data_IF_967881058221
#
_entry.id   IF_967881058221
#
_cell.length_a   1.000
_cell.length_b   1.000
_cell.length_c   1.000
_cell.angle_alpha   90.00
_cell.angle_beta   90.00
_cell.angle_gamma   90.00
#
_symmetry.space_group_name_H-M   'P 1'
#
loop_
_entity.id
_entity.type
_entity.pdbx_description
1 polymer ?
#
# COMPACT_ATOMS: atom_id res chain seq x y z
N UNK A 1 8.16 49.30 6.56
CA UNK A 1 7.96 49.33 5.50
C UNK A 1 9.45 48.32 5.32
N UNK A 2 9.28 47.31 4.35
CA UNK A 2 10.12 46.63 4.22
C UNK A 2 9.44 44.92 4.91
N UNK A 3 8.19 44.42 4.86
CA UNK A 3 8.30 43.15 5.01
C UNK A 3 9.17 42.29 4.36
N UNK A 4 9.89 40.98 4.40
CA UNK A 4 10.86 40.27 4.18
C UNK A 4 9.66 38.90 3.52
N UNK A 5 10.01 39.21 2.20
CA UNK A 5 9.22 38.19 1.27
C UNK A 5 10.35 36.43 1.87
N UNK A 6 9.50 35.44 2.26
CA UNK A 6 9.85 34.41 2.53
C UNK A 6 9.57 33.50 0.98
N UNK A 7 11.13 32.93 0.58
CA UNK A 7 11.12 32.58 -0.62
C UNK A 7 10.97 31.46 0.26
N UNK A 8 10.21 29.88 0.20
CA UNK A 8 10.40 28.92 0.43
C UNK A 8 9.12 28.05 -0.39
N UNK A 9 9.50 27.80 -1.83
CA UNK A 9 8.94 26.91 -2.44
C UNK A 9 9.20 25.50 -2.36
N UNK A 10 8.52 24.41 -1.61
CA UNK A 10 9.44 23.24 -1.52
C UNK A 10 9.56 22.10 -3.10
N UNK A 11 10.80 22.80 -3.49
CA UNK A 11 11.28 21.25 -3.95
C UNK A 11 10.61 19.87 -4.58
N UNK A 12 10.67 20.18 -5.64
CA UNK A 12 10.30 19.01 -6.27
C UNK A 12 11.14 18.27 -7.40
N UNK A 13 12.50 18.57 -6.40
CA UNK A 13 13.71 17.79 -6.81
C UNK A 13 14.31 16.64 -5.97
N UNK A 14 13.67 15.74 -5.12
CA UNK A 14 14.25 14.36 -4.76
C UNK A 14 13.25 13.29 -5.56
N UNK A 15 13.40 12.47 -5.94
CA UNK A 15 13.01 11.26 -6.52
C UNK A 15 11.62 10.56 -5.43
N UNK A 16 10.93 10.58 -5.52
CA UNK A 16 9.88 9.95 -4.35
C UNK A 16 10.65 8.06 -4.21
N UNK A 17 12.05 8.07 -3.85
CA UNK A 17 12.24 6.86 -3.17
C UNK A 17 11.02 5.91 -2.89
N UNK A 18 10.80 4.45 -3.24
CA UNK A 18 9.88 3.84 -2.48
C UNK A 18 10.26 3.58 -0.83
N UNK A 19 9.60 4.69 0.33
CA UNK A 19 9.76 4.65 1.33
C UNK A 19 10.58 3.73 1.62
N UNK A 20 12.46 3.53 1.89
CA UNK A 20 13.09 2.79 2.66
C UNK A 20 12.09 2.20 3.79
N UNK A 21 11.44 1.23 3.73
CA UNK A 21 10.62 0.68 5.28
C UNK A 21 12.26 -0.08 5.23
N UNK A 22 12.82 0.58 5.87
CA UNK A 22 14.07 -0.18 6.93
C UNK A 22 13.88 -1.54 7.08
N UNK A 23 14.21 -2.25 6.58
CA UNK A 23 14.56 -3.73 6.60
C UNK A 23 16.00 -3.29 7.29
N UNK A 24 15.80 -2.74 8.65
CA UNK A 24 16.91 -2.07 9.47
C UNK A 24 17.07 -3.87 10.45
N UNK A 25 18.76 -3.93 9.94
CA UNK A 25 19.30 -4.93 10.48
C UNK A 25 19.40 -5.27 11.97
N UNK A 26 18.97 -6.48 12.23
CA UNK A 26 18.83 -7.02 13.37
C UNK A 26 20.23 -6.49 14.52
N UNK A 27 19.83 -5.76 15.18
CA UNK A 27 21.00 -5.36 16.29
C UNK A 27 20.09 -5.80 17.66
N UNK A 28 21.00 -6.77 18.49
CA UNK A 28 20.33 -7.66 19.46
C UNK A 28 19.53 -6.51 20.84
N UNK A 29 18.00 -6.95 20.80
CA UNK A 29 17.16 -6.24 21.93
C UNK A 29 18.03 -6.35 23.20
N UNK A 30 18.31 -5.73 24.20
CA UNK A 30 17.94 -5.97 25.58
C UNK A 30 16.62 -5.64 26.02
N UNK A 31 15.65 -6.64 26.18
CA UNK A 31 14.64 -6.21 27.05
C UNK A 31 14.57 -6.88 28.33
N UNK A 32 14.31 -6.16 29.62
CA UNK A 32 13.78 -6.08 30.86
C UNK A 32 12.61 -6.05 31.02
N UNK A 33 12.00 -7.58 31.49
CA UNK A 33 11.06 -8.28 32.35
C UNK A 33 9.48 -7.70 31.55
N UNK A 34 8.45 -8.73 31.37
CA UNK A 34 7.62 -9.18 32.37
C UNK A 34 6.22 -10.07 31.21
N UNK A 35 6.32 -11.17 32.22
CA UNK A 35 5.19 -12.89 31.93
C UNK A 35 5.55 -13.19 30.40
N UNK A 36 5.23 -14.41 30.87
CA UNK A 36 6.15 -16.26 30.24
C UNK A 36 4.63 -16.20 29.07
N UNK A 37 3.43 -15.42 28.83
CA UNK A 37 2.55 -15.53 27.90
C UNK A 37 2.65 -14.82 26.94
N UNK A 38 3.63 -13.37 27.02
CA UNK A 38 3.92 -12.47 26.13
C UNK A 38 5.15 -13.43 25.35
N UNK A 39 5.74 -14.34 25.58
CA UNK A 39 7.27 -14.77 25.48
C UNK A 39 7.00 -15.83 24.08
N UNK A 40 6.09 -16.46 24.33
CA UNK A 40 5.50 -17.59 23.24
C UNK A 40 4.62 -17.16 22.19
N UNK A 41 3.83 -15.78 22.17
CA UNK A 41 3.33 -14.89 21.21
C UNK A 41 4.35 -14.05 20.15
N UNK A 42 5.41 -13.72 20.84
CA UNK A 42 6.33 -12.98 20.45
C UNK A 42 7.04 -13.97 19.71
N UNK A 43 7.80 -15.35 19.81
CA UNK A 43 8.04 -15.73 19.00
C UNK A 43 7.83 -16.73 18.24
N UNK A 44 6.78 -16.49 18.14
CA UNK A 44 5.28 -17.04 16.80
C UNK A 44 5.68 -15.86 15.75
N UNK A 45 5.31 -14.15 16.42
CA UNK A 45 5.86 -13.36 15.50
C UNK A 45 6.77 -13.10 14.38
N UNK A 46 7.89 -13.51 15.61
CA UNK A 46 8.76 -13.26 14.76
C UNK A 46 9.37 -14.22 13.44
N UNK A 47 8.88 -15.70 13.72
CA UNK A 47 8.66 -16.67 13.22
C UNK A 47 7.94 -16.24 11.97
N UNK A 48 6.77 -15.67 11.76
CA UNK A 48 5.90 -15.08 10.77
C UNK A 48 6.49 -14.28 10.27
N UNK A 49 7.27 -12.97 11.32
CA UNK A 49 7.75 -12.14 10.13
C UNK A 49 8.73 -12.98 9.36
N UNK A 50 9.69 -13.20 9.99
CA UNK A 50 10.68 -14.10 8.69
C UNK A 50 10.20 -14.71 8.12
N UNK A 51 9.06 -15.96 7.99
CA UNK A 51 8.35 -16.42 6.98
C UNK A 51 7.57 -15.60 5.66
N UNK A 52 7.28 -14.47 6.45
CA UNK A 52 6.78 -13.20 5.22
C UNK A 52 7.93 -12.39 4.58
N UNK A 53 8.79 -12.31 5.39
CA UNK A 53 10.06 -12.09 4.44
C UNK A 53 10.84 -12.48 3.34
N UNK A 54 10.71 -14.00 3.82
CA UNK A 54 11.19 -14.70 2.88
C UNK A 54 10.01 -15.87 1.91
N UNK A 55 9.16 -15.49 2.16
CA UNK A 55 7.81 -16.13 1.17
C UNK A 55 7.76 -17.94 2.18
N UNK A 56 8.34 -17.77 2.83
CA UNK A 56 8.27 -19.44 3.46
C UNK A 56 6.76 -20.38 3.88
N UNK A 57 5.85 -20.05 3.43
CA UNK A 57 4.60 -20.28 3.39
C UNK A 57 3.97 -21.61 4.16
N UNK A 58 4.81 -22.76 4.05
CA UNK A 58 5.15 -23.97 4.73
C UNK A 58 4.93 -23.61 6.64
N UNK A 59 5.91 -22.88 7.28
CA UNK A 59 6.16 -22.27 8.20
C UNK A 59 4.71 -21.39 8.83
N UNK A 60 4.59 -20.13 7.81
CA UNK A 60 3.41 -19.47 8.48
C UNK A 60 2.22 -20.63 7.82
N UNK A 61 1.82 -20.92 7.46
CA UNK A 61 0.84 -22.17 7.41
C UNK A 61 0.66 -22.78 8.61
N UNK A 62 1.74 -23.48 9.30
CA UNK A 62 1.63 -24.28 10.27
C UNK A 62 1.42 -23.28 11.40
N UNK A 63 1.46 -21.90 11.71
CA UNK A 63 1.55 -21.08 12.43
C UNK A 63 -0.08 -20.55 12.14
N UNK A 64 -0.62 -20.18 11.46
CA UNK A 64 -2.06 -19.99 10.79
C UNK A 64 -3.27 -21.33 11.15
N UNK A 65 -2.80 -22.23 11.27
CA UNK A 65 -3.18 -23.74 11.67
C UNK A 65 -3.24 -23.72 13.04
N UNK A 66 -2.73 -23.55 13.93
CA UNK A 66 -2.49 -23.32 15.05
C UNK A 66 -3.43 -22.28 16.08
N UNK A 67 -2.76 -21.26 15.53
CA UNK A 67 -3.57 -19.86 15.85
C UNK A 67 -3.94 -18.95 14.55
N UNK A 68 -5.46 -19.06 14.38
CA UNK A 68 -5.91 -18.78 13.11
C UNK A 68 -6.15 -17.41 13.15
N UNK A 69 -6.04 -16.82 14.38
CA UNK A 69 -6.08 -15.07 14.47
C UNK A 69 -4.40 -14.76 14.19
N UNK A 70 -3.15 -15.18 14.29
CA UNK A 70 -1.96 -15.15 13.30
C UNK A 70 -2.25 -14.33 12.02
N UNK A 71 -3.07 -14.48 11.34
CA UNK A 71 -3.52 -13.88 10.20
C UNK A 71 -2.98 -12.78 9.71
N UNK A 72 -4.02 -12.44 10.96
CA UNK A 72 -3.93 -10.64 11.15
C UNK A 72 -2.85 -10.13 12.07
N UNK A 73 -1.91 -10.78 12.99
CA UNK A 73 -1.22 -10.21 13.87
C UNK A 73 -0.46 -9.08 13.18
N UNK A 74 -0.24 -8.90 14.31
CA UNK A 74 0.34 -6.99 14.53
C UNK A 74 1.36 -7.56 14.80
N UNK A 75 2.86 -7.26 14.02
CA UNK A 75 3.89 -7.19 14.55
C UNK A 75 4.89 -6.36 14.93
N UNK A 76 5.33 -5.89 15.75
CA UNK A 76 6.38 -4.96 15.93
C UNK A 76 5.46 -3.67 16.25
N UNK A 77 6.49 -2.28 16.43
CA UNK A 77 6.06 -1.69 17.21
C UNK A 77 4.70 -0.21 16.34
N UNK A 78 5.48 -0.73 14.67
CA UNK A 78 4.77 -0.28 13.53
C UNK A 78 3.29 -0.98 13.35
N UNK A 79 3.10 -1.81 13.83
CA UNK A 79 2.02 -3.32 14.10
C UNK A 79 1.81 -3.74 12.64
N UNK A 80 2.98 -3.92 11.91
CA UNK A 80 2.90 -4.63 10.15
C UNK A 80 2.48 -6.01 10.56
N UNK A 81 1.34 -6.34 9.61
CA UNK A 81 0.71 -7.49 9.82
C UNK A 81 2.05 -8.40 8.57
N UNK A 82 1.88 -9.69 8.21
CA UNK A 82 2.57 -10.42 7.38
C UNK A 82 1.95 -10.02 5.88
N UNK A 83 0.96 -9.71 5.79
CA UNK A 83 0.49 -9.11 4.25
C UNK A 83 1.07 -8.21 3.93
N UNK A 84 1.56 -7.02 4.83
CA UNK A 84 2.29 -5.89 4.45
C UNK A 84 3.53 -6.12 4.44
N UNK A 85 4.23 -6.90 5.20
CA UNK A 85 5.96 -7.81 4.91
C UNK A 85 6.02 -8.29 3.51
N UNK A 86 5.04 -9.30 3.53
CA UNK A 86 4.72 -9.85 1.89
C UNK A 86 4.71 -9.20 0.83
N UNK A 87 3.96 -8.06 0.61
CA UNK A 87 3.81 -6.96 -0.29
C UNK A 87 4.92 -6.63 -0.49
N UNK A 88 5.12 -5.88 1.06
CA UNK A 88 6.65 -5.07 0.64
C UNK A 88 8.31 -5.85 -0.20
N UNK A 89 8.17 -6.83 0.35
CA UNK A 89 9.04 -7.82 0.33
C UNK A 89 8.92 -8.99 -1.25
N UNK A 90 7.89 -8.54 -2.11
CA UNK A 90 7.08 -8.93 -3.61
C UNK A 90 7.21 -10.58 -3.41
N UNK A 91 6.77 -10.84 -1.92
CA UNK A 91 6.52 -12.69 -1.77
C UNK A 91 4.70 -12.39 -2.73
N UNK A 92 4.93 -12.48 -3.72
CA UNK A 92 3.42 -12.55 -4.21
C UNK A 92 3.02 -13.64 -4.36
N UNK A 93 3.13 -15.00 -4.28
CA UNK A 93 3.18 -16.21 -3.99
C UNK A 93 2.09 -16.14 -2.78
N UNK A 94 3.30 -16.19 -1.56
CA UNK A 94 2.76 -15.77 -0.43
C UNK A 94 1.63 -14.63 -0.11
N UNK A 95 1.51 -13.80 -0.56
CA UNK A 95 0.24 -12.38 -0.44
C UNK A 95 -1.07 -12.88 -1.26
N UNK A 96 -0.59 -13.93 -2.76
CA UNK A 96 -2.13 -14.54 -2.40
C UNK A 96 -2.56 -15.25 -2.06
N UNK A 97 -1.97 -16.34 -1.19
CA UNK A 97 -2.41 -17.15 -0.21
C UNK A 97 -2.83 -16.37 1.30
N UNK A 98 -2.18 -15.37 1.63
CA UNK A 98 -2.40 -14.40 2.96
C UNK A 98 -3.96 -14.08 2.31
N UNK A 99 -4.61 -13.13 1.51
CA UNK A 99 -5.26 -12.71 0.78
C UNK A 99 -6.70 -13.68 1.00
N UNK A 100 -6.53 -15.08 0.67
CA UNK A 100 -7.64 -15.79 0.71
C UNK A 100 -7.98 -16.01 2.50
N UNK A 101 -7.25 -16.19 2.93
CA UNK A 101 -7.35 -16.21 4.50
C UNK A 101 -7.81 -15.19 5.19
N UNK A 102 -7.11 -13.67 4.64
CA UNK A 102 -7.58 -12.56 5.43
C UNK A 102 -9.03 -12.27 4.77
N UNK A 103 -9.76 -11.29 5.99
CA UNK A 103 -11.17 -10.41 5.80
C UNK A 103 -10.90 -9.21 4.47
N UNK A 104 -12.05 -8.98 4.28
CA UNK A 104 -11.88 -8.19 3.51
C UNK A 104 -11.90 -6.67 4.38
N UNK A 105 -12.56 -6.84 5.49
CA UNK A 105 -12.02 -5.56 6.34
C UNK A 105 -10.79 -5.25 6.67
N UNK A 106 -9.99 -6.84 6.97
CA UNK A 106 -8.90 -6.80 7.31
C UNK A 106 -7.41 -6.35 6.33
N UNK A 107 -7.74 -6.15 4.87
CA UNK A 107 -7.47 -5.96 3.82
C UNK A 107 -7.36 -4.14 3.68
N UNK A 108 -8.07 -3.33 4.60
CA UNK A 108 -8.25 -2.43 4.60
C UNK A 108 -7.07 -1.66 5.91
N UNK A 109 -6.37 -2.52 6.68
CA UNK A 109 -5.03 -2.18 7.36
C UNK A 109 -4.57 -1.50 6.60
N UNK A 110 -4.07 -0.38 7.99
CA UNK A 110 -2.24 0.23 6.99
C UNK A 110 -1.59 0.47 7.87
N UNK A 111 -0.57 0.63 7.45
CA UNK A 111 1.45 0.38 7.95
C UNK A 111 1.88 1.84 7.42
N UNK A 112 1.58 2.29 8.22
CA UNK A 112 2.26 4.02 8.16
C UNK A 112 1.49 4.00 6.97
N UNK A 113 -0.19 4.49 7.40
CA UNK A 113 -0.87 4.89 6.18
C UNK A 113 -0.97 4.01 4.96
N UNK A 114 0.03 3.06 4.57
CA UNK A 114 0.12 2.24 3.59
C UNK A 114 -0.86 1.09 3.47
N UNK A 115 -1.86 0.64 2.94
CA UNK A 115 -2.45 -0.41 2.70
C UNK A 115 -1.53 -1.45 1.77
N UNK A 116 -1.81 -2.96 2.24
CA UNK A 116 -0.62 -3.95 1.31
C UNK A 116 -0.95 -3.83 -0.35
N UNK A 117 -2.24 -3.43 -0.54
CA UNK A 117 -2.21 -2.85 -1.97
C UNK A 117 -1.52 -1.59 -2.59
N UNK A 118 -0.99 -0.66 -1.29
CA UNK A 118 -0.32 0.24 -2.08
C UNK A 118 1.07 -0.45 -2.40
N UNK A 119 1.49 -1.49 -1.78
CA UNK A 119 2.64 -2.10 -1.98
C UNK A 119 2.88 -2.58 -3.22
N UNK A 120 1.75 -3.58 -3.41
CA UNK A 120 1.31 -4.62 -4.61
C UNK A 120 1.22 -3.44 -5.98
N UNK A 121 0.48 -2.24 -5.69
CA UNK A 121 0.52 -1.53 -6.93
C UNK A 121 1.45 -0.72 -7.27
N UNK A 122 2.41 -0.18 -6.75
CA UNK A 122 3.52 -0.32 -6.58
C UNK A 122 4.76 -1.15 -7.23
N UNK A 123 4.41 -2.48 -6.76
CA UNK A 123 4.82 -3.51 -7.84
C UNK A 123 4.37 -3.83 -9.07
N UNK A 124 3.46 -3.55 -9.18
CA UNK A 124 2.71 -3.73 -10.45
C UNK A 124 2.30 -5.11 -10.49
N UNK A 125 1.72 -6.07 -9.65
CA UNK A 125 1.42 -7.32 -9.85
C UNK A 125 0.16 -7.27 -10.07
N UNK A 126 -0.99 -7.07 -10.88
CA UNK A 126 -2.10 -6.79 -11.41
C UNK A 126 -3.25 -8.39 -10.84
N UNK A 127 -2.74 -9.23 -11.08
CA UNK A 127 -3.38 -10.58 -10.80
C UNK A 127 -3.84 -10.84 -9.06
N UNK A 128 -2.85 -10.46 -8.46
CA UNK A 128 -2.86 -9.94 -6.71
C UNK A 128 -3.71 -9.08 -6.49
N UNK A 129 -3.62 -7.31 -6.93
CA UNK A 129 -4.09 -6.40 -6.64
C UNK A 129 -6.04 -7.34 -7.45
N UNK A 130 -5.64 -7.63 -8.26
CA UNK A 130 -7.60 -8.13 -8.96
C UNK A 130 -7.97 -8.73 -7.55
N UNK A 131 -7.78 -10.21 -6.93
CA UNK A 131 -8.04 -10.37 -5.81
C UNK A 131 -7.88 -9.69 -4.49
N UNK A 132 -7.14 -8.95 -4.28
CA UNK A 132 -7.78 -7.69 -3.03
C UNK A 132 -8.67 -6.99 -3.69
N UNK A 133 -9.21 -6.23 -4.45
CA UNK A 133 -10.05 -5.83 -4.74
C UNK A 133 -11.11 -6.10 -5.25
N UNK A 134 -11.62 -7.68 -5.39
CA UNK A 134 -12.60 -8.26 -5.43
C UNK A 134 -13.21 -9.14 -4.15
N UNK A 135 -12.05 -9.09 -3.26
CA UNK A 135 -12.45 -9.34 -1.85
C UNK A 135 -12.75 -8.04 -1.10
N UNK A 136 -12.31 -6.56 -1.59
CA UNK A 136 -12.84 -5.86 -0.48
C UNK A 136 -12.89 -4.15 -2.03
N UNK A 137 -13.99 -4.07 -2.28
CA UNK A 137 -14.35 -3.32 -3.60
C UNK A 137 -13.85 -1.49 -3.28
N UNK A 138 -13.80 -0.89 -1.94
CA UNK A 138 -13.35 -0.10 -1.27
C UNK A 138 -12.38 0.18 -1.25
N UNK A 139 -11.23 -0.88 -1.33
CA UNK A 139 -9.80 -0.96 -0.83
C UNK A 139 -9.02 -0.22 -2.09
N UNK A 140 -9.30 0.11 -3.29
CA UNK A 140 -8.50 1.36 -4.17
C UNK A 140 -9.19 2.38 -3.60
N UNK A 141 -9.61 2.91 -2.75
CA UNK A 141 -10.27 4.23 -2.67
C UNK A 141 -9.90 4.06 -1.20
N UNK A 142 -9.24 3.54 -0.59
CA UNK A 142 -8.46 3.81 0.65
C UNK A 142 -7.14 4.33 0.40
N UNK A 143 -6.96 6.01 1.09
CA UNK A 143 -6.09 6.74 1.05
C UNK A 143 -5.19 6.62 2.36
N UNK A 144 -3.81 7.07 2.25
CA UNK A 144 -3.20 7.05 3.69
C UNK A 144 -3.35 8.62 3.82
N UNK A 145 -2.78 9.04 5.29
CA UNK A 145 -3.27 10.38 5.63
C UNK A 145 -2.16 11.53 4.45
N UNK A 146 -1.57 11.54 4.23
CA UNK A 146 -0.78 12.54 2.60
C UNK A 146 -2.18 12.25 1.76
N UNK A 147 -2.90 11.67 1.62
CA UNK A 147 -4.37 11.32 0.34
C UNK A 147 -3.54 10.79 -0.73
N UNK A 148 -2.74 9.72 -0.51
CA UNK A 148 -1.73 8.87 -1.72
C UNK A 148 -2.93 7.73 -1.84
N UNK A 149 -3.42 7.85 -2.85
CA UNK A 149 -3.94 6.09 -3.49
C UNK A 149 -3.13 4.92 -3.63
N UNK A 150 -3.51 3.72 -3.62
CA UNK A 150 -2.78 2.82 -4.54
C UNK A 150 -2.51 3.10 -5.67
N UNK A 151 -3.29 3.81 -6.38
CA UNK A 151 -3.00 4.43 -7.81
C UNK A 151 -2.19 5.29 -8.38
N UNK A 152 -1.86 5.81 -7.17
CA UNK A 152 -0.35 7.15 -7.33
C UNK A 152 0.74 6.11 -7.54
N UNK A 153 1.08 5.22 -6.42
CA UNK A 153 1.98 3.90 -6.31
C UNK A 153 2.32 3.46 -7.57
N UNK A 154 0.96 3.06 -8.22
CA UNK A 154 1.05 2.46 -9.60
C UNK A 154 1.54 3.59 -11.18
N UNK A 155 1.19 4.45 -10.60
CA UNK A 155 1.37 5.82 -11.44
C UNK A 155 3.07 6.37 -11.27
N UNK A 156 3.49 6.61 -9.78
CA UNK A 156 4.85 6.61 -10.21
C UNK A 156 6.18 5.52 -9.90
N UNK A 157 5.52 4.64 -10.41
CA UNK A 157 6.25 3.40 -11.08
C UNK A 157 5.94 3.25 -12.12
N UNK A 158 5.48 4.09 -12.81
CA UNK A 158 4.94 3.41 -14.09
C UNK A 158 4.67 1.95 -14.47
N UNK A 159 3.75 1.27 -13.79
CA UNK A 159 3.01 0.18 -13.36
C UNK A 159 1.46 0.62 -14.63
N UNK A 160 1.75 0.58 -15.70
CA UNK A 160 0.68 0.64 -17.12
C UNK A 160 -0.46 -0.28 -16.49
N UNK A 161 -0.20 -1.55 -16.46
CA UNK A 161 -1.73 -2.34 -16.33
C UNK A 161 -2.05 -2.01 -15.28
N UNK A 162 -1.22 -1.84 -13.85
CA UNK A 162 -1.92 -1.86 -12.54
C UNK A 162 -2.88 -0.13 -12.82
N UNK A 163 -2.36 0.73 -13.62
CA UNK A 163 -2.65 1.68 -13.73
C UNK A 163 -4.31 2.26 -14.35
N UNK A 164 -4.64 0.87 -15.38
CA UNK A 164 -5.19 1.07 -16.08
C UNK A 164 -6.32 0.20 -15.18
N UNK A 165 -6.18 -0.61 -14.51
CA UNK A 165 -6.56 -1.51 -13.80
C UNK A 165 -7.66 -0.91 -12.37
N UNK A 166 -6.49 0.24 -11.52
CA UNK A 166 -7.02 0.55 -10.56
C UNK A 166 -7.91 1.57 -10.73
N UNK A 167 -7.25 2.55 -11.91
CA UNK A 167 -8.33 3.30 -12.55
C UNK A 167 -9.52 3.37 -12.76
N UNK A 168 -10.01 2.30 -13.07
CA UNK A 168 -11.51 1.57 -13.67
C UNK A 168 -11.86 1.30 -12.13
N UNK A 169 -11.38 1.01 -10.96
CA UNK A 169 -11.82 0.57 -10.10
C UNK A 169 -12.29 1.69 -8.73
N UNK A 170 -11.58 3.16 -9.13
CA UNK A 170 -11.46 4.05 -8.52
C UNK A 170 -12.93 4.90 -8.63
N UNK A 171 -13.80 4.82 -7.55
CA UNK A 171 -15.40 5.67 -7.49
C UNK A 171 -14.83 7.18 -7.47
N UNK A 172 -14.66 7.87 -8.55
CA UNK A 172 -14.72 9.21 -8.25
C UNK A 172 -15.35 10.48 -7.83
N UNK A 173 -17.04 10.01 -8.32
CA UNK A 173 -17.86 10.80 -7.14
C UNK A 173 -18.02 10.47 -6.10
N UNK A 174 -17.71 9.53 -5.32
CA UNK A 174 -17.13 9.01 -4.03
C UNK A 174 -15.73 9.72 -3.28
N UNK A 175 -14.86 10.53 -3.92
CA UNK A 175 -14.02 11.15 -3.63
C UNK A 175 -13.99 12.38 -3.10
N UNK A 176 -13.70 12.81 -2.11
CA UNK A 176 -13.72 13.96 -1.31
C UNK A 176 -12.61 14.74 -2.19
N UNK A 177 -12.81 16.04 -2.16
CA UNK A 177 -12.04 17.50 -3.04
C UNK A 177 -10.42 16.98 -3.04
N UNK A 178 -10.06 16.55 -1.67
CA UNK A 178 -8.53 16.33 -2.10
C UNK A 178 -8.19 15.09 -2.60
N UNK A 179 -8.76 13.94 -2.23
CA UNK A 179 -9.09 12.33 -3.63
C UNK A 179 -9.07 13.04 -4.65
N UNK A 180 -9.89 14.09 -5.61
CA UNK A 180 -10.09 14.36 -6.97
C UNK A 180 -9.11 14.80 -7.09
N UNK A 181 -8.32 16.28 -6.46
CA UNK A 181 -7.12 16.82 -6.93
C UNK A 181 -5.64 15.68 -7.43
N UNK A 182 -6.03 14.24 -6.47
CA UNK A 182 -5.16 13.38 -6.34
C UNK A 182 -5.42 12.85 -7.62
N UNK A 183 -6.48 12.23 -7.67
CA UNK A 183 -6.40 11.85 -9.07
C UNK A 183 -6.28 12.59 -10.55
N UNK A 184 -6.69 13.85 -10.19
CA UNK A 184 -5.65 14.98 -11.46
C UNK A 184 -4.44 14.96 -11.52
N UNK A 185 -3.63 14.94 -9.84
CA UNK A 185 -2.28 15.12 -10.27
C UNK A 185 -1.40 13.31 -10.70
N UNK A 186 -2.48 12.24 -10.60
CA UNK A 186 -2.20 10.99 -11.20
C UNK A 186 -2.50 11.16 -12.34
N UNK A 187 -3.26 11.92 -13.20
CA UNK A 187 -3.34 11.74 -14.89
C UNK A 187 -2.31 12.51 -15.37
N UNK A 188 -1.93 13.70 -14.70
CA UNK A 188 -0.98 14.48 -15.48
C UNK A 188 0.63 14.04 -15.40
N UNK A 189 0.92 13.09 -14.34
CA UNK A 189 1.77 12.57 -14.19
C UNK A 189 2.23 11.28 -15.16
N UNK A 190 0.78 10.64 -15.45
CA UNK A 190 0.74 10.08 -16.29
C UNK A 190 1.12 9.91 -17.99
N UNK A 191 0.54 11.04 -18.07
CA UNK A 191 0.60 11.91 -19.23
C UNK A 191 2.31 11.94 -19.53
N UNK A 192 2.84 12.59 -18.55
CA UNK A 192 4.44 13.16 -18.33
C UNK A 192 4.72 11.73 -18.45
N UNK A 193 4.51 10.61 -18.11
CA UNK A 193 5.64 9.64 -18.64
C UNK A 193 5.03 8.53 -19.38
N UNK A 194 4.51 9.31 -20.52
CA UNK A 194 4.22 8.28 -21.77
C UNK A 194 3.18 8.29 -22.78
N UNK A 195 2.77 8.90 -23.85
CA UNK A 195 1.71 9.20 -24.05
C UNK A 195 0.87 8.53 -25.20
N UNK A 196 1.07 6.72 -25.27
CA UNK A 196 -0.06 5.87 -25.87
C UNK A 196 -1.05 5.55 -24.56
N UNK A 197 -1.19 5.99 -23.54
CA UNK A 197 -1.49 5.22 -22.15
C UNK A 197 -2.95 5.86 -21.93
N UNK A 198 -3.68 6.37 -22.41
CA UNK A 198 -5.02 7.21 -21.25
C UNK A 198 -5.37 8.20 -22.44
N UNK A 199 -5.77 8.05 -23.82
CA UNK A 199 -6.64 8.95 -24.66
C UNK A 199 -8.51 9.19 -24.03
N UNK A 200 -8.70 8.58 -23.20
CA UNK A 200 -10.12 8.42 -22.66
C UNK A 200 -10.43 9.32 -21.31
N UNK A 201 -9.21 9.25 -20.59
CA UNK A 201 -9.01 9.51 -19.36
C UNK A 201 -9.01 11.44 -19.32
N UNK A 202 -7.86 11.70 -20.34
CA UNK A 202 -7.88 13.22 -20.69
C UNK A 202 -9.23 13.79 -20.90
N UNK A 203 -9.83 13.00 -21.57
CA UNK A 203 -11.58 13.61 -22.44
C UNK A 203 -12.50 13.56 -21.28
N UNK A 204 -12.66 12.71 -20.01
CA UNK A 204 -13.16 12.05 -18.91
C UNK A 204 -12.33 13.65 -17.79
N UNK A 205 -11.18 13.68 -17.41
CA UNK A 205 -10.47 14.76 -17.06
C UNK A 205 -11.32 16.44 -17.20
N UNK A 206 -11.20 16.06 -18.88
CA UNK A 206 -12.07 17.97 -19.25
C UNK A 206 -13.29 17.90 -19.05
N UNK A 207 -14.24 16.57 -19.14
CA UNK A 207 -15.44 16.67 -18.83
C UNK A 207 -16.21 16.88 -18.35
N UNK A 208 -14.89 16.39 -16.89
CA UNK A 208 -15.36 16.28 -15.77
C UNK A 208 -15.18 18.19 -15.35
N UNK A 209 -13.83 18.58 -15.68
CA UNK A 209 -13.26 20.47 -15.64
C UNK A 209 -14.51 20.93 -15.91
N UNK A 210 -15.07 20.87 -17.14
CA UNK A 210 -16.25 21.82 -17.99
C UNK A 210 -17.50 21.48 -17.44
N UNK A 211 -18.34 20.32 -16.83
CA UNK A 211 -18.96 20.18 -16.31
C UNK A 211 -19.62 20.84 -14.86
N UNK A 212 -18.60 21.34 -14.13
CA UNK A 212 -18.49 22.17 -12.90
C UNK A 212 -18.12 23.69 -13.04
N UNK A 213 -18.59 24.07 -13.86
CA UNK A 213 -18.65 25.64 -14.45
C UNK A 213 -20.27 25.77 -14.38
#
# INVERSE_FOLDING_TARGET
>A
MGSSIKKDIPIIEQGLTIPEVCVEDAAPRQYNTKTEEEDGLSQEADRLRKAAIKGDWKTANSIFSKYPLAVNLKIGPSKTTALHIASVCHQFSFVEKLVKLTSGSDLANKVEGFTALSFVAASGVVRIAKLMVDKNRELPNIINDDKTFPLLMAVVFKRKDMVSFLFRKIKFEALETGGQIQLLICTLLADYYGSDFLNPLILYSIYIINNLS
#
